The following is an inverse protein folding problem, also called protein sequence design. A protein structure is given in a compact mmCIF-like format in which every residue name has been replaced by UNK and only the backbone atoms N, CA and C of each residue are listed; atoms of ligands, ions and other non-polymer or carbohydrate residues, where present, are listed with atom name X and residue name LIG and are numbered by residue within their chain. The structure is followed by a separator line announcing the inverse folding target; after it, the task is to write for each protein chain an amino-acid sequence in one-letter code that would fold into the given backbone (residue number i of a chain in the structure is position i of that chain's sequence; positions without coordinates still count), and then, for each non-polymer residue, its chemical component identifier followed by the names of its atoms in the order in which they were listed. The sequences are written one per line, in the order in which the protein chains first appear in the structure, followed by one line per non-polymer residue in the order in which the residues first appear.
data_IF_209876651776
#
_entry.id   IF_209876651776
#
_cell.length_a   1.000
_cell.length_b   1.000
_cell.length_c   1.000
_cell.angle_alpha   90.00
_cell.angle_beta   90.00
_cell.angle_gamma   90.00
#
_symmetry.space_group_name_H-M   'P 1'
#
loop_
_entity.id
_entity.type
_entity.pdbx_description
1 polymer ?
#
# COMPACT_ATOMS: atom_id res chain seq x y z
N UNK A 1 -23.45 7.69 5.08
CA UNK A 1 -23.07 7.24 4.07
C UNK A 1 -22.98 6.16 3.60
N UNK A 2 -22.99 5.04 3.06
CA UNK A 2 -22.02 3.95 2.98
C UNK A 2 -20.81 4.14 1.65
N UNK A 3 -19.78 3.71 1.76
CA UNK A 3 -18.52 3.85 0.73
C UNK A 3 -18.23 2.78 0.45
N UNK A 4 -17.49 2.90 -0.87
CA UNK A 4 -16.44 1.26 -1.42
C UNK A 4 -15.16 1.97 -0.79
N UNK A 5 -14.71 1.40 0.10
CA UNK A 5 -13.13 1.53 0.64
C UNK A 5 -11.70 0.62 -0.26
N UNK A 6 -11.24 1.00 -0.90
CA UNK A 6 -9.93 0.27 -1.37
C UNK A 6 -8.49 0.56 -0.49
N UNK A 7 -8.12 -0.40 -0.07
CA UNK A 7 -7.07 -0.60 1.06
C UNK A 7 -5.99 -1.56 0.24
N UNK A 8 -4.70 -0.30 -0.20
CA UNK A 8 -3.61 -1.13 -0.72
C UNK A 8 -2.30 -1.17 0.46
N UNK A 9 -2.12 -2.34 0.35
CA UNK A 9 -0.62 -2.69 1.43
C UNK A 9 0.06 -4.39 1.04
N UNK A 10 0.94 -4.21 1.69
CA UNK A 10 1.85 -5.01 1.58
C UNK A 10 1.83 -5.72 2.82
N UNK A 11 1.11 -6.02 2.92
CA UNK A 11 0.92 -6.79 4.69
C UNK A 11 0.27 -8.34 4.08
N UNK A 12 0.32 -8.94 3.83
CA UNK A 12 -0.33 -10.54 3.88
C UNK A 12 -0.91 -11.44 4.72
N UNK A 13 -0.80 -10.49 5.38
CA UNK A 13 -1.47 -10.77 7.06
C UNK A 13 -2.81 -10.68 6.31
N UNK A 14 -3.38 -9.42 6.10
CA UNK A 14 -4.37 -9.15 5.49
C UNK A 14 -5.70 -10.20 5.02
N UNK A 15 -4.69 -11.30 4.39
CA UNK A 15 -5.81 -12.85 3.95
C UNK A 15 -7.11 -13.23 5.10
N UNK A 16 -6.34 -12.97 6.31
CA UNK A 16 -6.99 -13.14 7.52
C UNK A 16 -7.79 -11.87 8.24
N UNK A 17 -8.88 -11.56 7.86
CA UNK A 17 -9.54 -10.36 8.11
C UNK A 17 -10.12 -10.61 10.09
N UNK A 18 -10.14 -11.84 10.03
CA UNK A 18 -10.28 -12.08 11.58
C UNK A 18 -9.36 -12.13 12.23
N UNK A 19 -8.14 -12.22 11.82
CA UNK A 19 -6.77 -12.44 12.94
C UNK A 19 -6.65 -10.41 13.47
N UNK A 20 -6.20 -10.12 15.17
CA UNK A 20 -6.37 -9.11 15.56
C UNK A 20 -4.53 -8.65 15.07
N UNK A 21 -5.49 -7.17 14.47
CA UNK A 21 -3.97 -6.71 14.06
C UNK A 21 -4.59 -5.21 13.04
N UNK A 22 -3.64 -4.05 13.69
CA UNK A 22 -3.65 -2.50 13.32
C UNK A 22 -5.06 -2.40 11.95
N UNK A 23 -4.20 -3.20 11.04
CA UNK A 23 -5.06 -3.20 9.89
C UNK A 23 -6.26 -3.74 9.79
N UNK A 24 -6.66 -5.22 10.41
CA UNK A 24 -7.10 -6.03 10.11
C UNK A 24 -8.65 -5.47 11.07
N UNK A 25 -8.09 -5.38 12.01
CA UNK A 25 -8.76 -3.77 12.89
C UNK A 25 -9.26 -3.29 12.45
N UNK A 26 -9.15 -1.89 12.04
CA UNK A 26 -9.67 -1.29 10.80
C UNK A 26 -10.60 -1.31 9.68
N UNK A 27 -10.34 -2.75 9.14
CA UNK A 27 -11.34 -3.01 8.12
C UNK A 27 -12.03 -3.79 8.18
N UNK A 28 -12.25 -4.68 9.81
CA UNK A 28 -13.41 -5.31 10.31
C UNK A 28 -14.65 -3.54 10.99
N UNK A 29 -13.90 -2.64 11.22
CA UNK A 29 -14.55 -1.37 11.67
C UNK A 29 -15.11 -0.53 10.82
N UNK A 30 -14.36 -0.62 9.47
CA UNK A 30 -15.39 0.14 8.50
C UNK A 30 -16.39 -1.12 7.80
N UNK A 31 -16.59 -2.30 7.94
CA UNK A 31 -17.30 -3.29 7.68
C UNK A 31 -18.68 -3.38 8.24
N UNK A 32 -18.62 -2.75 9.77
CA UNK A 32 -18.93 -2.98 10.56
C UNK A 32 -19.89 -1.90 10.96
N UNK A 33 -19.40 -0.52 10.44
CA UNK A 33 -20.29 0.64 10.27
C UNK A 33 -20.80 0.65 9.16
N UNK A 34 -20.92 -0.48 8.02
CA UNK A 34 -21.70 -0.56 7.07
C UNK A 34 -20.99 -0.51 5.94
N UNK A 35 -19.93 -0.04 5.69
CA UNK A 35 -18.89 0.27 4.23
C UNK A 35 -18.73 -1.42 3.63
N UNK A 36 -18.29 -0.95 2.09
CA UNK A 36 -17.85 -1.79 1.44
C UNK A 36 -16.29 -1.50 1.67
N UNK A 37 -15.75 -2.93 2.19
CA UNK A 37 -14.55 -2.66 2.10
C UNK A 37 -13.37 -3.47 1.04
N UNK A 38 -12.61 -2.96 0.32
CA UNK A 38 -12.06 -3.95 -1.01
C UNK A 38 -10.05 -3.69 -0.21
N UNK A 39 -9.56 -5.20 -0.15
CA UNK A 39 -8.29 -5.13 -0.01
C UNK A 39 -7.12 -5.57 -1.47
N UNK A 40 -6.43 -4.73 -1.12
CA UNK A 40 -5.22 -5.61 -2.72
C UNK A 40 -4.36 -5.71 -1.98
N UNK A 41 -3.76 -6.92 -1.70
CA UNK A 41 -1.84 -7.73 -0.81
C UNK A 41 -1.44 -8.42 -1.32
N UNK A 42 -0.27 -8.59 -2.17
CA UNK A 42 0.53 -9.44 -2.06
C UNK A 42 0.82 -10.93 -1.58
N UNK A 43 0.52 -12.13 -3.15
CA UNK A 43 0.43 -13.36 -2.82
C UNK A 43 2.04 -13.60 -3.37
N UNK A 44 2.98 -13.44 -2.21
CA UNK A 44 4.28 -13.92 -3.00
C UNK A 44 4.71 -14.88 -3.39
N UNK A 45 5.20 -15.56 -4.51
CA UNK A 45 5.31 -16.67 -4.88
C UNK A 45 5.79 -17.64 -4.63
N UNK A 46 6.54 -17.58 -3.00
CA UNK A 46 6.51 -18.55 -2.39
C UNK A 46 5.32 -19.39 -1.57
N UNK A 47 4.49 -18.82 -1.44
CA UNK A 47 3.05 -18.88 -0.97
C UNK A 47 1.69 -19.86 -2.03
N UNK A 48 2.99 -20.18 -3.63
CA UNK A 48 1.91 -20.78 -4.36
C UNK A 48 0.79 -20.78 -4.54
N UNK A 49 0.27 -19.56 -3.98
CA UNK A 49 -0.96 -18.85 -4.52
C UNK A 49 -1.41 -18.02 -5.30
N UNK A 50 -2.78 -18.35 -5.94
CA UNK A 50 -3.09 -17.46 -7.24
C UNK A 50 -3.22 -16.04 -7.05
N UNK A 51 -3.24 -15.48 -8.30
CA UNK A 51 -4.19 -13.89 -8.75
C UNK A 51 -5.68 -14.20 -8.28
N UNK A 52 -6.57 -14.10 -7.03
CA UNK A 52 -7.94 -13.91 -6.75
C UNK A 52 -8.44 -13.52 -5.75
N UNK A 53 -9.59 -12.83 -6.13
CA UNK A 53 -10.45 -12.45 -4.83
C UNK A 53 -11.01 -13.85 -4.05
N UNK A 54 -11.38 -13.45 -2.50
CA UNK A 54 -11.97 -14.27 -1.38
C UNK A 54 -12.65 -13.29 -0.98
N UNK A 55 -14.22 -13.35 -0.56
CA UNK A 55 -14.44 -12.77 0.95
C UNK A 55 -14.47 -12.95 1.92
N UNK A 56 -13.97 -12.53 2.86
CA UNK A 56 -13.38 -13.08 3.74
C UNK A 56 -13.94 -12.50 4.93
N UNK A 57 -14.74 -12.87 5.72
CA UNK A 57 -15.58 -12.11 7.00
C UNK A 57 -16.24 -10.99 6.64
N UNK A 58 -16.99 -10.65 5.10
CA UNK A 58 -17.39 -9.73 4.61
C UNK A 58 -16.54 -8.67 4.03
N UNK A 59 -15.39 -8.73 3.61
CA UNK A 59 -14.42 -7.72 3.54
C UNK A 59 -13.90 -8.39 1.80
N UNK A 60 -13.62 -7.92 1.11
CA UNK A 60 -13.46 -8.31 -0.60
C UNK A 60 -12.00 -8.46 -0.50
N UNK A 61 -10.94 -9.27 -0.44
CA UNK A 61 -9.78 -9.86 -0.44
C UNK A 61 -8.98 -9.99 -1.79
N UNK A 62 -8.36 -9.08 -2.19
CA UNK A 62 -7.37 -9.49 -3.77
C UNK A 62 -6.32 -9.55 -3.42
N UNK A 63 -5.92 -10.84 -3.40
CA UNK A 63 -4.13 -11.19 -3.21
C UNK A 63 -3.93 -11.61 -4.35
N UNK A 64 -2.70 -10.53 -5.13
CA UNK A 64 -1.68 -10.72 -5.92
C UNK A 64 -0.93 -11.57 -6.26
N UNK A 65 -0.63 -12.51 -7.01
CA UNK A 65 0.50 -13.03 -7.03
C UNK A 65 1.19 -12.20 -7.16
N UNK A 66 2.63 -12.54 -6.84
CA UNK A 66 3.80 -11.49 -7.04
C UNK A 66 5.04 -12.26 -6.96
N UNK A 67 6.18 -11.35 -6.94
CA UNK A 67 7.65 -12.43 -7.27
C UNK A 67 7.98 -12.03 -5.27
N UNK A 68 8.94 -12.75 -4.95
CA UNK A 68 9.03 -12.34 -3.22
C UNK A 68 9.42 -11.23 -3.13
N UNK A 69 9.03 -10.16 -2.19
CA UNK A 69 9.20 -8.63 -1.82
C UNK A 69 9.94 -8.61 -0.52
N UNK A 70 9.66 -9.99 0.37
CA UNK A 70 10.21 -10.31 1.72
C UNK A 70 11.39 -11.48 1.73
N UNK A 71 12.32 -11.46 2.95
CA UNK A 71 13.23 -12.60 3.40
C UNK A 71 13.51 -13.52 1.84
N UNK A 72 14.02 -12.90 0.74
CA UNK A 72 15.03 -13.24 -0.44
C UNK A 72 15.85 -12.51 -1.08
N UNK A 73 16.48 -12.66 -1.83
CA UNK A 73 17.29 -11.93 -2.60
C UNK A 73 17.36 -10.63 -2.71
N UNK A 74 18.25 -9.95 -3.01
CA UNK A 74 18.21 -8.37 -2.86
C UNK A 74 17.80 -8.06 -4.41
N UNK A 75 18.55 -9.12 -5.40
CA UNK A 75 17.79 -8.83 -6.65
C UNK A 75 16.63 -9.37 -7.22
N UNK A 76 15.92 -10.81 -6.98
CA UNK A 76 14.61 -10.27 -6.97
C UNK A 76 13.58 -9.58 -6.13
N UNK A 77 13.73 -9.21 -4.73
CA UNK A 77 13.26 -8.20 -4.41
C UNK A 77 13.25 -7.05 -4.99
N UNK A 78 14.55 -6.45 -5.37
CA UNK A 78 14.44 -5.14 -6.05
C UNK A 78 13.28 -5.47 -7.46
N UNK A 79 13.55 -6.29 -8.64
CA UNK A 79 12.62 -6.76 -9.42
C UNK A 79 11.06 -6.68 -9.20
N UNK A 80 10.71 -7.42 -7.97
CA UNK A 80 9.50 -7.78 -7.12
C UNK A 80 9.41 -6.09 -6.92
N UNK A 81 9.59 -5.24 -6.54
CA UNK A 81 9.11 -4.43 -6.21
C UNK A 81 8.54 -3.30 -7.74
N UNK A 82 9.96 -3.76 -8.59
CA UNK A 82 9.23 -2.76 -9.70
C UNK A 82 8.25 -3.23 -10.29
N UNK A 83 7.36 -4.52 -10.46
CA UNK A 83 6.56 -5.04 -11.41
C UNK A 83 5.32 -5.10 -10.22
N UNK A 84 5.81 -4.91 -8.85
CA UNK A 84 4.18 -4.11 -7.73
C UNK A 84 3.30 -4.08 -8.50
N UNK A 85 3.80 -2.89 -8.69
CA UNK A 85 2.37 -1.79 -9.34
C UNK A 85 1.93 -2.05 -10.69
N UNK A 86 3.16 -2.44 -11.42
CA UNK A 86 1.62 -3.06 -12.89
C UNK A 86 1.39 -3.96 -12.73
N UNK A 87 1.46 -5.00 -11.23
CA UNK A 87 0.71 -6.53 -11.41
C UNK A 87 -0.36 -6.20 -10.35
N UNK A 88 -0.63 -5.17 -9.55
CA UNK A 88 -1.30 -4.28 -8.57
C UNK A 88 -2.51 -3.83 -9.43
N UNK A 89 -1.95 -2.80 -10.42
CA UNK A 89 -2.97 -2.13 -11.39
C UNK A 89 -3.84 -3.57 -11.95
N UNK A 90 -3.30 -4.16 -13.06
CA UNK A 90 -3.33 -5.41 -13.49
C UNK A 90 -4.67 -5.80 -12.88
N UNK A 91 -4.73 -6.41 -12.10
CA UNK A 91 -5.35 -7.07 -10.91
C UNK A 91 -6.85 -6.17 -10.63
N UNK A 92 -6.45 -5.06 -9.33
CA UNK A 92 -7.18 -4.22 -9.65
C UNK A 92 -8.29 -3.57 -11.00
N UNK A 93 -7.61 -4.18 -12.06
CA UNK A 93 -8.27 -3.73 -13.32
C UNK A 93 -9.46 -4.60 -13.69
N UNK A 94 -8.69 -5.87 -13.18
CA UNK A 94 -9.42 -7.20 -13.78
C UNK A 94 -10.45 -7.46 -13.09
N UNK A 95 -10.39 -7.27 -11.44
CA UNK A 95 -11.42 -8.23 -10.71
C UNK A 95 -11.84 -6.86 -9.57
N UNK A 96 -11.63 -5.25 -9.61
CA UNK A 96 -12.80 -4.30 -9.27
C UNK A 96 -13.00 -3.21 -10.52
N UNK A 97 -12.64 -3.28 -11.77
CA UNK A 97 -12.34 -2.85 -12.52
C UNK A 97 -14.43 -2.05 -12.70
N UNK A 98 -14.81 -2.69 -12.42
CA UNK A 98 -16.64 -2.46 -12.15
C UNK A 98 -16.96 -0.86 -11.00
N UNK A 99 -16.27 -1.55 -9.81
CA UNK A 99 -16.27 -0.82 -8.19
C UNK A 99 -15.83 0.41 -8.50
N UNK A 100 -16.46 1.87 -7.72
CA UNK A 100 -16.62 2.76 -7.65
C UNK A 100 -16.12 3.08 -6.24
N UNK A 101 -14.92 3.40 -6.11
CA UNK A 101 -14.40 3.76 -4.74
C UNK A 101 -14.56 5.25 -4.20
N UNK A 102 -14.77 5.59 -2.87
CA UNK A 102 -15.10 6.63 -2.14
C UNK A 102 -13.34 7.18 -1.65
N UNK A 103 -13.36 6.12 -0.90
CA UNK A 103 -11.81 6.15 -0.46
C UNK A 103 -10.78 5.49 -0.57
N UNK A 104 -9.50 6.19 -1.21
CA UNK A 104 -8.06 5.23 -1.43
C UNK A 104 -7.73 5.12 -0.11
N UNK A 105 -7.46 4.06 0.90
CA UNK A 105 -6.58 4.34 1.62
C UNK A 105 -5.36 3.48 1.30
N UNK A 106 -4.04 3.46 1.78
CA UNK A 106 -2.92 2.80 1.86
C UNK A 106 -1.75 2.96 2.69
N UNK A 107 -1.11 2.24 3.35
CA UNK A 107 -0.01 2.50 4.29
C UNK A 107 1.62 2.17 3.60
N UNK A 108 2.63 3.06 4.61
CA UNK A 108 3.62 3.06 4.51
C UNK A 108 4.55 2.09 5.35
N UNK A 109 5.78 1.27 5.35
CA UNK A 109 5.90 1.22 3.59
C UNK A 109 4.91 -0.01 2.83
N UNK A 110 5.25 -0.08 1.19
CA UNK A 110 6.22 0.56 0.50
C UNK A 110 5.93 1.87 0.07
N UNK A 111 6.65 2.55 -0.38
CA UNK A 111 6.36 4.10 -0.98
C UNK A 111 6.36 3.86 -2.61
N UNK A 112 5.94 2.82 -2.90
CA UNK A 112 6.04 2.34 -4.67
C UNK A 112 4.34 2.17 -4.92
N UNK A 113 3.60 2.85 -4.44
CA UNK A 113 2.37 2.45 -4.78
C UNK A 113 1.79 3.68 -5.41
N UNK A 114 2.65 4.75 -6.05
CA UNK A 114 2.62 6.05 -6.53
C UNK A 114 1.49 5.93 -8.28
N UNK A 115 1.43 4.72 -8.95
CA UNK A 115 1.20 4.62 -10.10
C UNK A 115 -0.17 3.66 -10.09
N UNK A 116 -0.18 2.81 -8.76
CA UNK A 116 -1.57 2.22 -8.28
C UNK A 116 -2.65 3.50 -7.76
N UNK A 117 -1.80 4.44 -7.40
CA UNK A 117 -2.79 5.13 -6.65
C UNK A 117 -3.50 6.16 -7.53
N UNK A 118 -2.95 6.69 -8.33
CA UNK A 118 -2.88 7.72 -9.29
C UNK A 118 -3.91 6.62 -10.69
N UNK A 119 -4.04 5.82 -10.65
CA UNK A 119 -4.56 4.78 -11.82
C UNK A 119 -6.18 4.85 -11.06
N UNK A 120 -5.91 4.32 -10.20
CA UNK A 120 -7.58 4.40 -8.87
C UNK A 120 -8.06 5.41 -8.58
N UNK A 121 -7.03 6.73 -8.46
CA UNK A 121 -7.85 8.06 -8.28
C UNK A 121 -8.66 8.43 -9.95
N UNK A 122 -7.83 8.00 -11.12
CA UNK A 122 -8.12 8.82 -12.39
C UNK A 122 -9.57 7.70 -12.80
N UNK A 123 -9.98 6.82 -11.91
CA UNK A 123 -10.96 6.06 -12.69
C UNK A 123 -11.93 6.56 -11.74
N UNK A 124 -11.56 7.17 -9.95
CA UNK A 124 -12.39 7.55 -8.85
C UNK A 124 -12.03 9.34 -8.59
N UNK A 125 -12.17 10.14 -9.43
CA UNK A 125 -12.16 11.40 -9.57
C UNK A 125 -12.20 11.77 -8.13
N UNK A 126 -13.42 11.68 -7.54
CA UNK A 126 -14.22 12.17 -6.23
C UNK A 126 -13.46 11.18 -4.91
N UNK A 127 -12.85 10.32 -5.00
CA UNK A 127 -12.24 9.18 -3.99
C UNK A 127 -11.25 10.19 -3.55
N UNK A 128 -11.72 10.69 -2.13
CA UNK A 128 -10.29 10.88 -1.19
C UNK A 128 -9.49 9.58 -1.10
N UNK A 129 -8.15 10.04 -0.82
CA UNK A 129 -6.51 9.22 -0.78
C UNK A 129 -6.42 9.79 0.73
N UNK A 130 -6.26 8.95 1.18
CA UNK A 130 -5.65 8.96 2.50
C UNK A 130 -4.14 7.76 2.90
N UNK A 131 -3.09 8.51 3.42
CA UNK A 131 -1.79 7.66 3.34
C UNK A 131 -1.93 7.55 4.72
N UNK A 132 -1.38 6.41 4.88
CA UNK A 132 -1.38 5.75 6.74
C UNK A 132 0.52 5.72 6.54
N UNK A 133 0.61 6.82 7.47
CA UNK A 133 2.48 7.00 7.62
C UNK A 133 3.17 6.28 8.68
N UNK A 134 3.33 5.30 8.39
CA UNK A 134 3.58 4.48 9.47
C UNK A 134 5.27 4.61 9.80
N UNK A 135 6.17 4.61 8.44
CA UNK A 135 7.53 4.63 8.65
C UNK A 135 7.83 5.90 7.47
N UNK A 136 8.53 6.93 8.04
CA UNK A 136 9.41 7.79 7.00
C UNK A 136 10.25 7.18 6.21
N UNK A 137 10.27 6.23 5.15
CA UNK A 137 11.42 5.68 4.52
C UNK A 137 11.27 7.07 3.19
N UNK A 138 12.74 7.28 2.66
CA UNK A 138 14.42 6.53 3.38
C UNK A 138 14.87 7.49 4.37
N UNK A 139 14.09 7.91 5.05
CA UNK A 139 14.71 9.24 6.35
C UNK A 139 15.05 7.83 7.58
N UNK A 140 14.16 6.89 8.06
CA UNK A 140 14.38 5.89 9.21
C UNK A 140 15.48 5.43 8.73
N UNK A 141 15.93 4.69 7.21
CA UNK A 141 17.07 3.84 6.71
C UNK A 141 18.31 4.64 6.77
N UNK A 142 18.22 5.85 6.94
CA UNK A 142 19.29 6.94 6.92
C UNK A 142 20.15 6.96 8.82
N UNK A 143 18.64 7.11 9.32
CA UNK A 143 18.82 7.01 10.97
C UNK A 143 19.26 6.10 11.49
N UNK A 144 18.77 4.13 10.81
CA UNK A 144 19.92 3.21 11.35
C UNK A 144 20.64 2.81 10.87
N UNK A 145 21.87 3.86 9.87
CA UNK A 145 22.85 3.50 9.16
C UNK A 145 22.65 2.48 8.30
N UNK A 146 21.84 1.97 7.53
CA UNK A 146 21.43 1.22 6.55
C UNK A 146 21.70 2.02 5.12
N UNK A 147 21.58 3.52 5.19
CA UNK A 147 21.67 4.22 3.90
C UNK A 147 22.46 5.44 4.47
N UNK A 148 22.80 5.96 3.09
CA UNK A 148 23.82 7.45 3.34
C UNK A 148 23.01 8.27 2.34
N UNK A 149 23.29 10.03 2.70
CA UNK A 149 22.89 10.73 1.54
C UNK A 149 23.79 10.97 0.72
N UNK A 150 25.05 10.49 0.70
CA UNK A 150 26.30 10.62 -0.16
C UNK A 150 26.53 9.62 -0.89
N UNK A 151 27.49 9.65 -1.90
CA UNK A 151 27.92 8.61 -2.78
C UNK A 151 26.85 7.84 -3.49
N UNK A 152 26.80 6.49 -3.76
CA UNK A 152 26.20 5.65 -4.72
C UNK A 152 24.71 5.68 -3.66
N UNK A 153 25.07 5.37 -2.48
CA UNK A 153 23.79 4.95 -1.65
C UNK A 153 23.71 6.56 -1.57
N UNK A 154 23.69 7.46 -1.51
CA UNK A 154 23.15 9.06 -1.62
C UNK A 154 22.49 9.10 -3.35
N UNK A 155 22.60 8.86 -3.93
CA UNK A 155 21.65 8.63 -5.08
C UNK A 155 20.56 7.83 -5.02
N UNK A 156 20.51 6.76 -4.31
CA UNK A 156 19.61 5.77 -4.24
C UNK A 156 18.41 6.70 -3.10
N UNK A 157 18.81 7.00 -2.29
CA UNK A 157 18.54 7.88 -1.11
C UNK A 157 17.46 8.89 -1.97
N UNK A 158 18.20 9.65 -2.74
CA UNK A 158 17.45 11.02 -3.37
C UNK A 158 15.81 10.32 -4.02
N UNK A 159 16.13 8.81 -4.97
CA UNK A 159 15.36 8.51 -5.78
C UNK A 159 13.94 8.22 -4.55
N UNK A 160 14.55 7.45 -3.90
CA UNK A 160 13.34 7.35 -2.65
C UNK A 160 12.52 8.46 -2.14
N UNK A 161 13.07 9.47 -1.74
CA UNK A 161 12.83 10.54 -1.25
C UNK A 161 12.16 11.79 -2.26
N UNK A 162 12.24 11.54 -3.84
CA UNK A 162 11.40 11.43 -4.51
C UNK A 162 10.41 11.35 -4.74
N UNK A 163 10.19 9.47 -4.39
CA UNK A 163 8.74 8.62 -4.47
C UNK A 163 8.15 9.40 -3.59
N UNK A 164 8.24 8.83 -2.01
CA UNK A 164 7.94 9.60 -1.11
C UNK A 164 7.16 10.92 -0.96
N UNK A 165 8.31 11.86 -1.51
CA UNK A 165 7.55 13.34 -1.76
C UNK A 165 6.27 13.06 -2.63
N UNK A 166 6.34 12.48 -3.91
CA UNK A 166 5.38 12.08 -4.70
C UNK A 166 4.01 11.63 -4.33
N UNK A 167 4.39 10.25 -3.16
CA UNK A 167 3.02 9.64 -2.50
C UNK A 167 2.34 10.83 -1.74
N UNK A 168 3.19 12.15 -1.13
CA UNK A 168 2.57 12.61 -0.17
C UNK A 168 1.73 13.63 -1.05
N UNK A 169 2.31 14.60 -1.96
CA UNK A 169 1.25 15.04 -2.96
C UNK A 169 0.32 14.49 -3.79
N UNK A 170 0.09 12.87 -3.62
CA UNK A 170 -1.24 12.37 -4.28
C UNK A 170 -2.03 12.38 -3.11
N UNK A 171 -1.85 12.78 -1.65
CA UNK A 171 -2.35 12.02 -1.05
C UNK A 171 -3.10 13.16 -0.43
N UNK A 172 -4.51 13.38 -0.51
CA UNK A 172 -5.53 14.26 0.10
C UNK A 172 -5.14 14.69 1.74
N UNK A 173 -5.19 13.31 2.55
CA UNK A 173 -4.75 12.96 3.99
C UNK A 173 -3.72 12.55 3.97
N UNK A 174 -2.78 12.78 5.31
CA UNK A 174 -2.30 12.06 5.92
C UNK A 174 -1.91 11.90 7.05
N UNK A 175 -2.30 10.35 7.82
CA UNK A 175 -2.00 10.37 9.30
C UNK A 175 -0.80 9.91 9.27
N UNK A 176 -0.51 10.95 10.43
CA UNK A 176 0.75 9.96 11.22
C UNK A 176 0.86 9.60 12.47
N UNK A 177 2.35 9.11 12.79
CA UNK A 177 2.01 8.34 14.17
C UNK A 177 2.30 8.83 15.47
N UNK A 178 2.87 10.47 14.57
CA UNK A 178 3.49 11.16 15.77
C UNK A 178 3.36 13.15 15.52
N UNK A 179 3.34 13.56 16.31
CA UNK A 179 3.62 15.07 16.41
C UNK A 179 4.76 15.25 15.27
N UNK A 180 5.76 14.27 16.06
CA UNK A 180 7.49 14.57 15.80
C UNK A 180 7.05 14.13 13.71
N UNK A 181 6.34 13.01 13.16
CA UNK A 181 5.91 12.74 12.09
C UNK A 181 5.48 13.98 11.29
N UNK A 182 4.73 14.68 11.94
CA UNK A 182 3.59 15.60 11.02
C UNK A 182 4.70 16.88 10.93
N UNK A 183 5.97 17.53 12.06
CA UNK A 183 6.54 18.17 11.53
C UNK A 183 7.57 17.66 10.42
N UNK A 184 7.97 16.84 10.16
CA UNK A 184 8.86 15.79 9.17
C UNK A 184 8.06 16.22 7.66
N UNK A 185 7.13 16.19 7.62
CA UNK A 185 6.03 15.83 6.60
C UNK A 185 5.51 17.43 5.77
N UNK A 186 5.41 18.37 6.68
CA UNK A 186 5.38 19.85 6.58
C UNK A 186 6.45 20.58 6.51
#
# INVERSE_FOLDING_TARGET
MIMNILFLTMSSGLRNVSASGIYTDLMRKFRDEGHEVYIIYPNERRTGLPTAVEVNNGVHCLGVRTLNVTKTSIIEKGVGQLLLEDLFMRAMNRYFGNVRFDLILYSTPPITFNKVIKAAKRRNPEAMTYLLLKDIFPQNAVDLGMMTKTGVKGMLYKMFRKKEKELYHISDFIGCMSPANVRFVL
#
